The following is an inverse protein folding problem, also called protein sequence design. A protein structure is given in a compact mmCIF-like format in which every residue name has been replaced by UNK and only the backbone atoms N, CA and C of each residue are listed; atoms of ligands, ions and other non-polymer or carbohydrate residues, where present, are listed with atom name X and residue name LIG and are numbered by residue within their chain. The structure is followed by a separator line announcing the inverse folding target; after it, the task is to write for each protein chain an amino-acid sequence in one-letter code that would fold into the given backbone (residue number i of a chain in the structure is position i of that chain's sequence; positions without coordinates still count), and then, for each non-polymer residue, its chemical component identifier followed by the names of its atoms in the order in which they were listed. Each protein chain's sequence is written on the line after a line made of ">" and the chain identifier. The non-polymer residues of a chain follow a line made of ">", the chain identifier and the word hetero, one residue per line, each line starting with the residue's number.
data_IF_814218544898
#
_entry.id   IF_814218544898
#
_cell.length_a   1.000
_cell.length_b   1.000
_cell.length_c   1.000
_cell.angle_alpha   90.00
_cell.angle_beta   90.00
_cell.angle_gamma   90.00
#
_symmetry.space_group_name_H-M   'P 1'
#
loop_
_entity.id
_entity.type
_entity.pdbx_description
1 polymer ?
#
# COMPACT_ATOMS: atom_id res chain seq x y z
N UNK A 1 -12.24 27.32 16.69
CA UNK A 1 -11.92 26.04 16.46
C UNK A 1 -11.83 25.56 15.10
N UNK A 2 -10.77 25.09 14.90
CA UNK A 2 -10.50 25.08 12.66
C UNK A 2 -11.16 23.96 12.58
N UNK A 3 -11.97 24.19 11.73
CA UNK A 3 -12.99 23.07 10.63
C UNK A 3 -11.65 22.29 10.08
N UNK A 4 -12.14 20.72 9.84
CA UNK A 4 -11.70 20.03 9.79
C UNK A 4 -10.94 20.37 8.47
N UNK A 5 -9.96 20.80 8.22
CA UNK A 5 -8.84 20.60 6.78
C UNK A 5 -9.02 19.59 6.20
N UNK A 6 -10.21 19.79 4.68
CA UNK A 6 -10.52 18.46 3.99
C UNK A 6 -9.12 17.99 3.45
N UNK A 7 -9.10 16.46 3.46
CA UNK A 7 -8.07 15.67 2.99
C UNK A 7 -8.61 14.75 2.13
N UNK A 8 -7.89 15.27 0.95
CA UNK A 8 -8.55 14.32 -0.42
C UNK A 8 -7.81 12.51 -0.37
N UNK A 9 -8.36 11.56 -1.47
CA UNK A 9 -8.18 10.46 -0.98
C UNK A 9 -6.74 9.89 -1.04
N UNK A 10 -5.84 10.60 -1.59
CA UNK A 10 -4.58 10.59 -1.75
C UNK A 10 -3.81 11.13 -0.27
N UNK A 11 -3.97 11.71 0.30
CA UNK A 11 -4.13 11.93 1.64
C UNK A 11 -3.68 14.26 1.77
N UNK A 12 -3.60 14.38 0.45
CA UNK A 12 -3.32 16.08 0.55
C UNK A 12 -4.50 16.43 1.06
N UNK A 13 -3.75 17.61 1.51
CA UNK A 13 -4.68 18.61 2.58
C UNK A 13 -4.99 19.76 1.48
N UNK A 14 -6.13 20.12 1.40
CA UNK A 14 -7.08 21.23 0.03
C UNK A 14 -7.46 21.90 1.29
N UNK A 15 -7.20 23.20 0.71
CA UNK A 15 -7.37 24.74 1.22
C UNK A 15 -8.91 25.25 0.11
N UNK A 16 -9.73 25.91 0.91
CA UNK A 16 -10.64 26.56 0.52
C UNK A 16 -9.81 28.07 0.32
N UNK A 17 -10.58 29.23 0.17
CA UNK A 17 -10.39 30.46 -0.22
C UNK A 17 -10.82 30.80 1.07
N UNK A 18 -11.45 30.24 1.65
CA UNK A 18 -12.27 30.96 3.16
C UNK A 18 -11.08 30.47 4.54
N UNK A 19 -10.26 29.12 4.29
CA UNK A 19 -9.24 29.04 4.85
C UNK A 19 -8.18 29.08 4.73
N UNK A 20 -7.93 29.94 4.02
CA UNK A 20 -6.53 30.72 3.29
C UNK A 20 -6.57 32.48 3.85
N UNK A 21 -7.70 32.69 3.76
CA UNK A 21 -7.77 33.87 4.32
C UNK A 21 -8.00 33.92 6.42
N UNK A 22 -8.68 32.61 6.71
CA UNK A 22 -8.98 32.66 8.51
C UNK A 22 -7.20 32.42 8.59
N UNK A 23 -6.32 31.63 7.79
CA UNK A 23 -4.61 31.14 7.86
C UNK A 23 -4.02 33.22 8.05
N UNK A 24 -4.31 33.75 6.83
CA UNK A 24 -3.87 34.78 6.74
C UNK A 24 -3.97 35.54 7.07
N UNK A 25 -5.51 35.81 8.22
CA UNK A 25 -5.88 36.73 9.37
C UNK A 25 -4.73 36.68 10.76
N UNK A 26 -4.55 35.50 10.55
CA UNK A 26 -3.67 34.67 12.03
C UNK A 26 -2.34 34.77 11.82
N UNK A 27 -1.75 34.31 10.44
CA UNK A 27 -0.56 34.97 10.19
C UNK A 27 -0.26 35.45 8.67
N UNK A 28 0.04 37.01 8.81
CA UNK A 28 0.42 37.81 7.42
C UNK A 28 1.11 37.31 6.72
N UNK A 29 2.34 37.00 7.37
CA UNK A 29 3.08 36.45 6.43
C UNK A 29 4.02 34.77 5.79
N UNK A 30 2.48 34.58 5.63
CA UNK A 30 2.23 32.95 5.37
C UNK A 30 2.23 33.38 4.31
N UNK A 31 3.65 31.76 3.54
CA UNK A 31 3.79 31.93 2.28
C UNK A 31 2.82 30.51 2.10
N UNK A 32 1.54 31.23 1.07
CA UNK A 32 0.35 30.40 0.53
C UNK A 32 0.94 29.63 -0.90
N UNK A 33 1.67 30.00 -1.21
CA UNK A 33 2.09 29.26 -2.54
C UNK A 33 2.79 28.04 -1.81
N UNK A 34 2.95 27.45 -0.85
CA UNK A 34 3.07 26.12 -0.47
C UNK A 34 1.64 25.53 -0.06
N UNK A 35 0.60 26.26 0.19
CA UNK A 35 -0.47 25.30 0.19
C UNK A 35 -1.33 24.90 -1.23
N UNK A 36 -1.87 23.99 -1.22
CA UNK A 36 -3.13 23.25 -2.29
C UNK A 36 -4.08 23.52 -2.12
N UNK A 37 -5.00 24.35 -3.28
CA UNK A 37 -6.14 24.35 -2.81
C UNK A 37 -7.30 23.63 -4.45
N UNK A 38 -8.31 24.04 -4.20
CA UNK A 38 -9.42 22.89 -4.67
C UNK A 38 -9.53 23.88 -6.28
N UNK A 39 -9.33 25.45 -6.27
CA UNK A 39 -9.88 26.49 -7.07
C UNK A 39 -8.36 27.03 -7.00
N UNK A 40 -7.93 27.81 -8.33
CA UNK A 40 -6.97 28.57 -8.45
C UNK A 40 -6.91 29.62 -9.38
N UNK A 41 -8.30 29.70 -10.04
CA UNK A 41 -8.45 30.67 -11.41
C UNK A 41 -8.92 31.90 -10.72
N UNK A 42 -9.55 32.46 -9.70
CA UNK A 42 -9.72 33.29 -9.73
C UNK A 42 -8.61 34.58 -9.30
N UNK A 43 -7.55 33.61 -8.63
CA UNK A 43 -6.18 34.63 -8.18
C UNK A 43 -5.45 34.38 -8.87
N UNK A 44 -5.45 33.57 -9.81
CA UNK A 44 -4.49 33.67 -11.20
C UNK A 44 -4.78 34.86 -12.01
N UNK A 45 -6.25 34.83 -12.36
CA UNK A 45 -6.83 35.68 -12.58
C UNK A 45 -6.64 37.47 -12.40
N UNK A 46 -6.64 37.24 -11.44
CA UNK A 46 -6.87 38.49 -10.46
C UNK A 46 -5.05 39.04 -10.55
N UNK A 47 -4.18 38.43 -10.55
CA UNK A 47 -2.98 38.20 -10.29
C UNK A 47 -2.57 38.97 -11.71
N UNK A 48 -3.08 38.88 -12.83
CA UNK A 48 -2.87 38.99 -14.42
C UNK A 48 -3.31 40.01 -14.52
N UNK A 49 -4.43 40.27 -14.33
CA UNK A 49 -5.25 41.70 -14.37
C UNK A 49 -4.98 43.08 -13.69
N UNK A 50 -4.37 42.90 -12.32
CA UNK A 50 -3.81 43.80 -11.61
C UNK A 50 -2.27 43.87 -11.77
N UNK A 51 -1.47 42.96 -12.44
CA UNK A 51 -0.02 43.26 -12.63
C UNK A 51 0.32 42.78 -11.25
N UNK A 52 -0.15 41.92 -10.40
CA UNK A 52 0.66 42.12 -9.20
C UNK A 52 1.74 40.90 -9.02
N UNK A 53 2.76 41.17 -8.42
CA UNK A 53 4.48 39.94 -8.41
C UNK A 53 3.84 39.59 -6.72
N UNK A 54 2.91 38.68 -6.59
CA UNK A 54 2.27 37.58 -5.26
C UNK A 54 2.79 36.17 -5.60
N UNK A 55 3.30 35.25 -4.57
CA UNK A 55 3.35 34.09 -4.85
C UNK A 55 2.07 33.50 -5.89
N UNK A 56 2.49 32.78 -6.84
CA UNK A 56 1.24 31.48 -7.39
C UNK A 56 1.17 30.40 -6.43
N UNK A 57 -0.04 30.42 -6.60
CA UNK A 57 -1.13 29.15 -5.70
C UNK A 57 -0.75 28.13 -7.07
N UNK A 58 -0.73 26.34 -5.89
CA UNK A 58 -0.64 25.75 -6.69
C UNK A 58 -2.48 24.90 -6.46
N UNK A 59 -2.60 23.83 -7.74
CA UNK A 59 -3.89 23.60 -7.40
C UNK A 59 -3.66 21.70 -6.94
N UNK A 60 -4.34 21.36 -6.77
CA UNK A 60 -4.47 19.59 -6.23
C UNK A 60 -4.14 18.78 -7.44
N UNK A 61 -2.82 17.96 -7.15
CA UNK A 61 -2.53 17.60 -8.70
C UNK A 61 -3.68 16.48 -8.64
N UNK A 62 -4.23 16.73 -9.97
CA UNK A 62 -4.83 15.73 -10.80
C UNK A 62 -4.59 14.12 -10.71
N UNK A 63 -4.72 13.63 -9.70
CA UNK A 63 -4.24 12.19 -9.93
C UNK A 63 -5.57 11.30 -10.03
N UNK A 64 -5.16 10.01 -10.37
CA UNK A 64 -5.99 8.84 -11.05
C UNK A 64 -6.85 8.42 -10.12
N UNK A 65 -8.05 7.94 -10.16
CA UNK A 65 -8.62 7.51 -8.52
C UNK A 65 -7.54 6.58 -7.78
N UNK A 66 -7.69 6.41 -6.64
CA UNK A 66 -6.45 5.80 -5.56
C UNK A 66 -7.05 4.47 -5.97
N UNK A 67 -8.14 4.00 -6.37
CA UNK A 67 -8.33 2.62 -6.88
C UNK A 67 -8.18 1.48 -7.85
N UNK A 68 -8.32 3.01 -8.83
CA UNK A 68 -7.99 2.07 -10.08
C UNK A 68 -6.14 1.96 -10.17
N UNK A 69 -5.60 3.32 -9.33
CA UNK A 69 -4.47 3.11 -9.47
C UNK A 69 -3.80 1.77 -8.74
N UNK A 70 -4.28 1.46 -7.35
CA UNK A 70 -4.24 -0.16 -6.65
C UNK A 70 -4.42 -0.88 -7.50
N UNK A 71 -5.73 -1.47 -8.24
CA UNK A 71 -5.89 -2.30 -9.24
C UNK A 71 -4.43 -2.54 -10.35
N UNK A 72 -4.28 -1.13 -10.76
CA UNK A 72 -3.39 -0.96 -11.53
C UNK A 72 -1.90 -1.94 -10.94
N UNK A 73 -1.43 -1.38 -10.24
CA UNK A 73 -0.31 -1.78 -9.15
C UNK A 73 -0.14 -3.11 -8.88
N UNK A 74 -1.41 -3.42 -8.81
CA UNK A 74 -1.45 -4.65 -7.53
C UNK A 74 -1.80 -6.03 -8.78
N UNK A 75 -1.95 -5.48 -10.00
CA UNK A 75 -2.06 -6.59 -11.61
C UNK A 75 -0.63 -6.34 -12.44
N UNK A 76 0.16 -5.46 -11.80
CA UNK A 76 1.30 -5.30 -12.60
C UNK A 76 2.54 -6.08 -12.35
N UNK A 77 2.57 -7.18 -12.03
CA UNK A 77 3.68 -7.37 -11.09
C UNK A 77 4.43 -8.32 -12.20
N UNK A 78 6.13 -7.95 -12.07
CA UNK A 78 7.18 -8.65 -13.31
C UNK A 78 7.08 -10.13 -12.82
N UNK A 79 6.55 -10.87 -12.85
CA UNK A 79 6.31 -12.51 -12.81
C UNK A 79 5.63 -13.39 -14.39
N UNK A 80 6.19 -14.15 -14.54
CA UNK A 80 5.95 -14.96 -15.85
C UNK A 80 4.28 -15.33 -15.51
N UNK A 81 3.36 -15.63 -16.52
CA UNK A 81 2.15 -16.18 -16.74
C UNK A 81 1.75 -17.21 -15.72
N UNK A 82 2.81 -18.00 -15.92
CA UNK A 82 2.26 -19.42 -15.35
C UNK A 82 1.93 -18.97 -13.75
N UNK A 83 2.85 -18.05 -13.15
CA UNK A 83 2.58 -18.15 -11.72
C UNK A 83 1.54 -17.27 -10.95
N UNK A 84 0.37 -16.03 -12.43
CA UNK A 84 -0.40 -15.94 -12.32
C UNK A 84 -1.70 -16.45 -12.01
N UNK A 85 -1.41 -18.11 -12.85
CA UNK A 85 -2.41 -18.99 -12.90
C UNK A 85 -2.59 -20.11 -11.77
N UNK A 86 -1.45 -19.80 -10.85
CA UNK A 86 -1.29 -20.87 -9.93
C UNK A 86 -2.56 -20.10 -8.44
N UNK A 87 -3.82 -21.66 -8.50
CA UNK A 87 -4.79 -21.56 -7.54
C UNK A 87 -3.39 -22.15 -6.08
N UNK A 88 -3.29 -20.51 -5.33
CA UNK A 88 -2.27 -20.44 -4.31
C UNK A 88 -2.54 -21.59 -3.12
N UNK A 89 -4.00 -21.67 -3.08
CA UNK A 89 -5.06 -22.61 -1.72
C UNK A 89 -4.02 -23.89 -2.29
N UNK A 90 -4.66 -24.21 -3.36
CA UNK A 90 -4.32 -25.50 -3.43
C UNK A 90 -3.12 -25.95 -3.42
N UNK A 91 -2.40 -24.65 -4.22
CA UNK A 91 -0.55 -25.09 -3.78
C UNK A 91 -0.13 -25.06 -2.53
N UNK A 92 -0.81 -24.46 -1.78
CA UNK A 92 -0.32 -25.44 -0.12
C UNK A 92 -0.34 -25.99 0.21
N UNK A 93 -2.06 -26.18 0.41
CA UNK A 93 -2.49 -27.34 0.68
C UNK A 93 -1.90 -29.07 0.57
N UNK A 94 -1.17 -28.71 -0.82
CA UNK A 94 -0.42 -30.05 -1.02
C UNK A 94 0.94 -30.30 -0.69
N UNK A 95 1.24 -29.43 0.34
CA UNK A 95 2.77 -29.04 1.13
C UNK A 95 2.36 -29.46 2.40
N UNK A 96 0.72 -29.99 2.42
CA UNK A 96 0.65 -30.09 4.15
C UNK A 96 1.09 -31.32 4.42
N UNK A 97 1.43 -31.60 5.35
CA UNK A 97 1.68 -32.93 5.92
C UNK A 97 0.31 -33.57 6.94
N UNK A 98 -0.48 -32.29 7.15
CA UNK A 98 -1.19 -32.60 8.29
C UNK A 98 -2.54 -31.88 8.49
N UNK A 99 -3.72 -32.87 9.46
CA UNK A 99 -5.07 -31.94 9.13
C UNK A 99 -5.05 -30.29 9.96
N UNK A 100 -3.74 -30.24 11.14
CA UNK A 100 -3.54 -29.04 12.00
C UNK A 100 -2.78 -27.94 10.97
N UNK A 101 -1.99 -28.30 10.13
CA UNK A 101 -1.41 -27.64 8.92
C UNK A 101 -2.36 -26.75 7.71
N UNK A 102 -3.24 -27.73 7.31
CA UNK A 102 -3.94 -27.81 6.56
C UNK A 102 -5.34 -26.31 7.25
N UNK A 103 -5.62 -26.80 7.94
CA UNK A 103 -6.64 -25.42 9.11
C UNK A 103 -5.69 -24.52 9.01
N UNK A 104 -4.69 -24.47 10.01
CA UNK A 104 -3.89 -23.21 9.74
C UNK A 104 -3.66 -22.63 8.27
N UNK A 105 -3.01 -23.18 7.17
CA UNK A 105 -3.14 -22.61 5.77
C UNK A 105 -4.62 -22.24 5.36
N UNK A 106 -5.46 -22.67 5.70
CA UNK A 106 -6.87 -22.01 5.60
C UNK A 106 -7.41 -21.26 6.63
N UNK A 107 -6.90 -21.05 7.59
CA UNK A 107 -7.00 -20.01 8.12
C UNK A 107 -6.27 -18.16 7.91
N UNK A 108 -4.99 -18.62 7.57
CA UNK A 108 -4.07 -17.63 7.33
C UNK A 108 -4.51 -17.16 5.52
N UNK A 109 -4.63 -18.04 4.94
CA UNK A 109 -5.67 -17.41 3.31
C UNK A 109 -6.61 -16.81 3.46
N UNK A 110 -7.26 -16.87 4.50
CA UNK A 110 -8.68 -16.28 3.99
C UNK A 110 -8.21 -14.82 4.73
N UNK A 111 -7.35 -14.40 5.75
CA UNK A 111 -6.96 -13.35 6.15
C UNK A 111 -6.01 -12.79 4.72
N UNK A 112 -5.13 -13.43 3.93
CA UNK A 112 -4.50 -13.00 2.91
C UNK A 112 -5.77 -12.70 1.99
N UNK A 113 -6.39 -13.26 1.56
CA UNK A 113 -7.61 -13.03 0.06
C UNK A 113 -8.22 -11.81 1.12
N UNK A 114 -8.67 -11.66 2.14
CA UNK A 114 -9.58 -10.50 2.50
C UNK A 114 -8.39 -9.36 2.40
N UNK A 115 -6.97 -9.73 2.65
CA UNK A 115 -6.28 -7.97 2.77
C UNK A 115 -5.80 -7.69 1.30
N UNK A 116 -6.17 -8.55 0.15
CA UNK A 116 -5.81 -8.80 -1.22
C UNK A 116 -4.79 -8.97 -1.72
N UNK A 117 -4.01 -10.04 -0.90
CA UNK A 117 -2.53 -10.17 -0.74
C UNK A 117 -2.29 -11.66 -1.56
N UNK A 118 -3.14 -12.23 -2.33
CA UNK A 118 -3.18 -13.71 -3.26
C UNK A 118 -2.11 -13.43 -4.09
N UNK A 119 -2.31 -11.96 -4.72
CA UNK A 119 -1.13 -11.97 -5.99
C UNK A 119 0.05 -11.74 -5.27
N UNK A 120 0.64 -11.21 -4.55
CA UNK A 120 1.73 -11.38 -3.36
C UNK A 120 2.08 -12.64 -3.30
N UNK A 121 1.60 -13.92 -2.58
CA UNK A 121 1.57 -14.67 -2.86
C UNK A 121 2.26 -15.21 -4.14
N UNK A 122 1.13 -15.32 -4.57
CA UNK A 122 1.86 -15.98 -6.16
C UNK A 122 3.41 -15.80 -6.59
N UNK A 123 3.57 -14.37 -6.23
CA UNK A 123 4.73 -13.29 -6.78
C UNK A 123 5.84 -13.77 -5.71
N UNK A 124 5.62 -14.43 -4.45
CA UNK A 124 6.72 -14.49 -3.46
C UNK A 124 7.00 -16.36 -4.02
N UNK A 125 6.32 -17.48 -4.80
CA UNK A 125 6.32 -18.67 -5.03
C UNK A 125 7.19 -18.58 -6.28
N UNK A 126 6.94 -17.29 -7.18
CA UNK A 126 7.92 -16.93 -8.19
C UNK A 126 9.41 -16.58 -7.57
N UNK A 127 9.03 -15.96 -7.06
CA UNK A 127 10.08 -15.06 -6.53
C UNK A 127 11.39 -15.92 -5.52
N UNK A 128 10.94 -17.07 -5.04
CA UNK A 128 11.40 -17.97 -4.07
C UNK A 128 12.05 -18.74 -5.16
N UNK A 129 11.17 -19.49 -6.08
CA UNK A 129 12.11 -20.30 -7.18
C UNK A 129 12.90 -19.62 -8.37
N UNK A 130 12.54 -18.61 -8.17
CA UNK A 130 14.06 -17.36 -9.18
C UNK A 130 15.28 -17.40 -8.37
N UNK A 131 14.94 -17.85 -6.41
CA UNK A 131 16.53 -17.80 -5.95
C UNK A 131 16.96 -18.92 -5.94
N UNK A 132 16.12 -20.21 -5.87
CA UNK A 132 16.63 -21.61 -5.79
C UNK A 132 16.95 -21.90 -7.38
N UNK A 133 16.94 -21.47 -8.48
CA UNK A 133 16.96 -21.34 -9.69
C UNK A 133 18.20 -20.97 -9.92
N UNK A 134 18.71 -20.10 -9.25
CA UNK A 134 19.80 -19.32 -9.27
C UNK A 134 20.97 -19.57 -8.65
N UNK A 135 20.55 -20.06 -7.50
CA UNK A 135 21.08 -20.94 -6.48
C UNK A 135 22.26 -19.53 -5.58
N UNK A 136 20.83 -18.47 -5.11
CA UNK A 136 21.34 -17.03 -4.32
C UNK A 136 20.66 -17.56 -3.15
N UNK A 137 21.22 -17.54 -1.77
CA UNK A 137 21.06 -17.57 -0.21
C UNK A 137 20.22 -16.73 -0.42
N UNK A 138 18.85 -17.00 0.57
CA UNK A 138 18.27 -15.97 1.21
C UNK A 138 17.67 -16.64 2.27
N UNK A 139 17.62 -15.87 3.41
CA UNK A 139 16.64 -16.02 4.76
C UNK A 139 16.16 -15.33 5.56
N UNK A 140 15.24 -15.03 6.13
CA UNK A 140 14.58 -14.45 6.45
C UNK A 140 14.79 -14.89 8.19
N UNK A 141 15.30 -14.20 9.15
CA UNK A 141 15.18 -14.93 10.42
C UNK A 141 15.19 -13.67 11.43
N UNK A 142 14.35 -12.90 10.75
CA UNK A 142 13.67 -11.68 12.01
C UNK A 142 12.34 -11.29 10.89
N UNK A 143 11.34 -10.11 11.96
CA UNK A 143 10.29 -9.90 11.47
C UNK A 143 9.10 -10.88 11.50
N UNK A 144 7.92 -10.22 12.02
CA UNK A 144 6.45 -10.78 12.10
C UNK A 144 6.37 -11.81 11.10
N UNK A 145 6.54 -11.53 10.17
CA UNK A 145 6.12 -12.85 9.14
C UNK A 145 6.73 -13.97 8.68
N UNK A 146 7.35 -14.12 10.15
CA UNK A 146 7.97 -15.57 10.62
C UNK A 146 6.80 -16.12 10.86
N UNK A 147 5.81 -15.89 11.96
CA UNK A 147 4.21 -16.27 12.11
C UNK A 147 3.76 -17.03 11.11
N UNK A 148 3.94 -16.28 9.53
CA UNK A 148 3.24 -17.29 8.55
C UNK A 148 3.61 -18.91 8.54
N UNK A 149 2.79 -19.43 8.47
CA UNK A 149 2.65 -21.07 8.08
C UNK A 149 2.90 -20.71 6.50
N UNK A 150 2.18 -20.10 5.63
CA UNK A 150 1.68 -19.95 4.26
C UNK A 150 3.07 -19.54 3.63
N UNK A 151 3.86 -18.27 4.38
CA UNK A 151 5.10 -17.72 4.22
C UNK A 151 6.21 -19.25 4.62
N UNK A 152 5.97 -19.46 5.59
CA UNK A 152 7.01 -20.76 5.81
C UNK A 152 6.95 -22.09 4.26
N UNK A 153 5.70 -22.43 4.26
CA UNK A 153 5.36 -23.40 2.74
C UNK A 153 6.17 -23.20 1.50
N UNK A 154 5.84 -21.83 1.47
CA UNK A 154 6.31 -20.80 0.00
C UNK A 154 7.96 -21.06 0.19
N UNK A 155 8.90 -21.00 1.26
CA UNK A 155 10.37 -21.18 1.60
C UNK A 155 10.65 -19.84 2.05
N UNK A 156 9.34 -18.98 1.91
CA UNK A 156 10.07 -17.48 2.48
C UNK A 156 11.16 -17.36 3.84
N UNK A 157 10.25 -17.95 4.35
CA UNK A 157 11.75 -18.04 5.62
C UNK A 157 11.71 -19.52 5.97
N UNK A 158 12.49 -20.43 6.90
CA UNK A 158 12.80 -21.70 6.76
C UNK A 158 12.56 -21.86 8.78
N UNK A 159 11.59 -20.73 9.29
CA UNK A 159 11.00 -21.19 10.74
C UNK A 159 9.96 -21.74 10.64
N UNK A 160 9.51 -22.73 11.15
CA UNK A 160 8.33 -23.75 10.86
C UNK A 160 7.10 -23.02 12.42
N UNK A 161 6.46 -21.77 12.48
CA UNK A 161 5.69 -21.17 13.38
C UNK A 161 4.75 -22.36 14.10
N UNK A 162 4.28 -23.26 13.57
CA UNK A 162 3.91 -24.12 14.51
C UNK A 162 4.13 -24.67 15.57
N UNK A 163 5.45 -24.89 15.66
CA UNK A 163 6.83 -25.51 16.35
C UNK A 163 7.20 -24.97 17.51
N UNK A 164 6.85 -23.05 17.18
CA UNK A 164 7.04 -21.86 18.38
C UNK A 164 5.61 -21.69 18.64
N UNK A 165 4.06 -22.09 18.41
CA UNK A 165 3.35 -21.49 18.55
C UNK A 165 2.97 -19.87 18.38
N UNK A 166 3.16 -19.59 17.02
CA UNK A 166 3.70 -17.98 16.81
C UNK A 166 2.04 -17.65 16.19
N UNK A 167 1.37 -16.76 16.71
CA UNK A 167 0.12 -16.25 16.05
C UNK A 167 0.35 -15.94 15.05
N UNK A 168 -0.93 -15.87 13.46
CA UNK A 168 -0.53 -15.12 13.33
C UNK A 168 -0.97 -13.47 12.82
N UNK A 169 -1.57 -13.22 13.94
CA UNK A 169 -1.83 -11.96 13.87
C UNK A 169 -0.86 -11.04 14.92
N UNK A 170 0.32 -11.42 14.82
CA UNK A 170 1.44 -10.45 14.60
C UNK A 170 2.05 -10.10 13.26
N UNK A 171 1.77 -10.81 12.40
CA UNK A 171 2.25 -10.64 10.69
C UNK A 171 0.74 -9.92 10.47
N UNK A 172 0.06 -10.54 10.28
CA UNK A 172 -1.40 -9.80 9.62
C UNK A 172 -2.02 -9.15 10.65
N UNK A 173 -2.16 -8.16 10.44
CA UNK A 173 -3.30 -7.44 11.59
C UNK A 173 -4.17 -6.78 11.14
#
# INVERSE_FOLDING_TARGET
>A
MAEKTKTNEHGDVIFTEEDALELLYTDPDLDIGKLCFEDTEKYSSALKELGLDLPSIKTAPNREPLAEFDNKNINNWHMPEKYYQINVLQWLLERCQNDEERLRVQMEYDLFEKKRFIRVLQFLIYFVDTLRANNIVWGVGRGSSVASFCLFLIGVHKINPLLYNLDITEFLR
#
